data_IF_623726539732
#
_entry.id   IF_623726539732
#
_cell.length_a   1.000
_cell.length_b   1.000
_cell.length_c   1.000
_cell.angle_alpha   90.00
_cell.angle_beta   90.00
_cell.angle_gamma   90.00
#
_symmetry.space_group_name_H-M   'P 1'
#
loop_
_entity.id
_entity.type
_entity.pdbx_description
1 polymer ?
#
# COMPACT_ATOMS: atom_id res chain seq x y z
N UNK A 1 2.57 -12.25 -29.55
CA UNK A 1 1.89 -10.65 -29.29
C UNK A 1 2.46 -9.69 -29.21
N UNK A 2 2.25 -8.66 -29.81
CA UNK A 2 3.11 -7.77 -30.28
C UNK A 2 4.15 -6.86 -29.41
N UNK A 3 4.74 -6.66 -29.91
CA UNK A 3 6.15 -5.93 -28.60
C UNK A 3 5.28 -4.70 -28.17
N UNK A 4 5.70 -4.31 -26.82
CA UNK A 4 4.89 -3.08 -26.22
C UNK A 4 5.59 -1.90 -26.75
N UNK A 5 4.90 -0.83 -26.95
CA UNK A 5 5.68 0.16 -27.53
C UNK A 5 5.79 1.16 -26.35
N UNK A 6 4.83 0.99 -25.36
CA UNK A 6 5.37 1.78 -24.28
C UNK A 6 6.53 1.51 -23.56
N UNK A 7 7.40 2.68 -23.32
CA UNK A 7 8.31 2.36 -22.52
C UNK A 7 8.07 2.46 -20.43
N UNK A 8 7.93 1.25 -19.99
CA UNK A 8 7.97 1.27 -18.34
C UNK A 8 8.94 1.08 -17.47
N UNK A 9 8.91 2.09 -16.60
CA UNK A 9 9.58 2.15 -15.67
C UNK A 9 9.03 1.56 -14.49
N UNK A 10 9.58 0.80 -13.57
CA UNK A 10 10.88 0.04 -13.57
C UNK A 10 10.56 -0.81 -14.47
N UNK A 11 11.25 -1.31 -14.95
CA UNK A 11 11.14 -2.60 -16.32
C UNK A 11 10.55 -4.23 -15.48
N UNK A 12 11.31 -4.74 -14.48
CA UNK A 12 10.98 -6.07 -14.06
C UNK A 12 10.49 -6.25 -12.61
N UNK A 13 10.56 -5.49 -11.97
CA UNK A 13 9.95 -5.06 -10.70
C UNK A 13 9.53 -4.10 -9.88
N UNK A 14 8.00 -3.88 -8.71
CA UNK A 14 7.24 -3.15 -8.42
C UNK A 14 8.18 -2.93 -7.31
N UNK A 15 9.02 -2.35 -6.38
CA UNK A 15 9.59 -2.63 -5.09
C UNK A 15 8.78 -1.89 -3.82
N UNK A 16 7.84 -1.74 -3.26
CA UNK A 16 7.24 -1.62 -1.86
C UNK A 16 8.58 -1.62 -1.02
N UNK A 17 8.94 -0.42 -0.88
CA UNK A 17 9.81 0.11 0.36
C UNK A 17 8.89 0.26 1.85
N UNK A 18 9.18 -0.17 2.78
CA UNK A 18 8.65 0.34 3.88
C UNK A 18 7.99 -0.12 5.11
N UNK A 19 7.28 -0.73 6.35
CA UNK A 19 6.63 -1.16 7.25
C UNK A 19 5.31 -1.41 6.08
N UNK A 20 4.49 -2.45 6.03
CA UNK A 20 3.42 -2.78 5.66
C UNK A 20 1.96 -2.35 6.14
N UNK A 21 1.82 -1.48 7.54
CA UNK A 21 1.24 -0.75 8.04
C UNK A 21 0.90 0.53 7.51
N UNK A 22 2.11 1.27 6.70
CA UNK A 22 1.79 2.62 6.65
C UNK A 22 1.73 3.12 5.17
N UNK A 23 1.23 1.96 4.50
CA UNK A 23 0.84 2.50 3.06
C UNK A 23 1.90 2.89 2.34
N UNK A 24 2.77 2.14 1.95
CA UNK A 24 4.10 2.57 1.02
C UNK A 24 3.40 2.39 -0.70
N UNK A 25 3.47 3.77 -0.86
CA UNK A 25 3.32 3.94 -2.49
C UNK A 25 4.40 3.76 -3.32
N UNK A 26 4.25 3.15 -4.16
CA UNK A 26 5.16 3.18 -5.32
C UNK A 26 5.08 3.46 -6.62
N UNK A 27 5.80 4.21 -7.28
CA UNK A 27 5.38 4.43 -8.78
C UNK A 27 5.80 3.85 -10.29
N UNK A 28 4.92 3.80 -10.63
CA UNK A 28 5.51 3.40 -12.29
C UNK A 28 4.88 4.36 -13.39
N UNK A 29 5.92 4.58 -14.27
CA UNK A 29 6.13 5.93 -15.56
C UNK A 29 6.14 4.91 -16.52
N UNK A 30 4.83 5.22 -17.21
CA UNK A 30 4.64 5.04 -18.61
C UNK A 30 5.10 5.81 -19.66
N UNK A 31 5.89 5.81 -20.38
CA UNK A 31 6.23 7.24 -21.33
C UNK A 31 5.74 5.99 -22.96
N UNK A 32 5.45 7.38 -23.78
CA UNK A 32 4.61 6.80 -24.96
C UNK A 32 6.28 7.66 -26.20
N UNK A 33 6.73 6.93 -26.43
CA UNK A 33 8.00 7.40 -27.59
C UNK A 33 6.99 7.60 -28.99
N UNK A 34 6.44 6.90 -29.33
CA UNK A 34 5.63 7.11 -30.57
C UNK A 34 5.01 8.39 -30.77
N UNK A 35 4.59 8.78 -32.32
CA UNK A 35 3.80 9.64 -32.33
C UNK A 35 2.29 9.68 -32.79
N UNK A 36 1.98 8.48 -32.03
CA UNK A 36 0.39 8.19 -32.42
C UNK A 36 0.00 8.30 -30.39
N UNK A 37 -1.46 8.41 -30.38
CA UNK A 37 -2.35 7.92 -28.96
C UNK A 37 -2.26 6.80 -28.58
N UNK A 38 -1.59 6.63 -27.50
CA UNK A 38 -1.62 5.34 -26.51
C UNK A 38 -2.80 5.39 -25.26
N UNK A 39 -3.09 4.30 -25.60
CA UNK A 39 -4.79 3.94 -24.59
C UNK A 39 -3.75 2.76 -23.33
N UNK A 40 -4.25 2.97 -22.25
CA UNK A 40 -3.53 1.98 -21.43
C UNK A 40 -4.31 1.72 -20.25
N UNK A 41 -4.11 0.37 -19.64
CA UNK A 41 -5.01 -0.39 -18.58
C UNK A 41 -4.20 -1.28 -17.86
N UNK A 42 -4.13 -1.11 -16.26
CA UNK A 42 -3.37 -1.49 -15.24
C UNK A 42 -4.12 -2.37 -14.52
N UNK A 43 -3.88 -3.64 -14.88
CA UNK A 43 -4.62 -5.09 -14.42
C UNK A 43 -3.64 -5.38 -13.06
N UNK A 44 -4.08 -6.30 -12.45
CA UNK A 44 -3.25 -7.13 -10.83
C UNK A 44 -3.99 -8.41 -10.73
N UNK A 45 -3.15 -9.03 -10.60
CA UNK A 45 -3.68 -10.44 -9.80
C UNK A 45 -4.61 -10.36 -8.18
N UNK A 46 -4.34 -9.29 -7.70
CA UNK A 46 -4.57 -8.40 -6.28
C UNK A 46 -5.39 -7.30 -6.34
N UNK A 47 -6.49 -7.38 -6.74
CA UNK A 47 -7.11 -5.86 -7.13
C UNK A 47 -7.86 -5.28 -5.54
N UNK A 48 -7.98 -6.18 -5.28
CA UNK A 48 -8.40 -5.40 -3.14
C UNK A 48 -7.21 -5.34 -2.62
N UNK A 49 -6.42 -5.61 -2.96
CA UNK A 49 -4.76 -5.02 -1.87
C UNK A 49 -4.16 -4.22 -2.25
N UNK A 50 -4.53 -3.50 -3.32
CA UNK A 50 -3.99 -2.05 -4.10
C UNK A 50 -4.90 -1.19 -4.64
N UNK A 51 -4.75 -0.10 -4.29
CA UNK A 51 -5.01 1.11 -4.84
C UNK A 51 -3.86 1.62 -6.20
N UNK A 52 -4.99 1.96 -7.37
CA UNK A 52 -3.96 2.31 -8.97
C UNK A 52 -4.19 3.42 -8.93
N UNK A 53 -3.57 4.52 -9.60
CA UNK A 53 -4.20 5.66 -9.51
C UNK A 53 -2.86 6.61 -10.78
N UNK A 54 -3.69 6.70 -11.88
CA UNK A 54 -4.81 6.41 -12.52
C UNK A 54 -4.72 5.16 -12.85
N UNK A 55 -5.78 4.02 -13.01
CA UNK A 55 -5.47 2.60 -13.22
C UNK A 55 -5.87 2.31 -14.93
N UNK A 56 -6.32 3.16 -15.93
CA UNK A 56 -6.79 3.61 -17.03
C UNK A 56 -6.54 5.08 -17.54
N UNK A 57 -5.64 5.02 -18.90
CA UNK A 57 -5.92 6.62 -19.86
C UNK A 57 -5.80 6.55 -20.95
N UNK A 58 -5.36 7.86 -21.33
CA UNK A 58 -4.96 8.00 -22.79
C UNK A 58 -3.17 8.52 -22.48
N UNK A 59 -2.58 8.15 -23.29
CA UNK A 59 -1.14 8.43 -23.29
C UNK A 59 -0.59 9.57 -24.80
N UNK A 60 -0.70 10.49 -25.01
CA UNK A 60 -0.81 11.60 -25.72
C UNK A 60 0.87 11.17 -26.39
N UNK A 61 1.24 11.23 -27.98
CA UNK A 61 2.63 11.17 -28.42
C UNK A 61 3.28 11.56 -27.58
N UNK A 62 4.59 11.12 -27.67
CA UNK A 62 5.93 11.79 -26.62
C UNK A 62 5.55 12.04 -25.30
N UNK A 63 4.26 11.86 -24.71
CA UNK A 63 4.31 12.12 -23.52
C UNK A 63 4.62 10.75 -22.44
N UNK A 64 4.21 11.34 -20.85
CA UNK A 64 4.62 10.02 -19.88
C UNK A 64 3.56 10.53 -18.91
N UNK A 65 3.28 9.55 -18.10
CA UNK A 65 2.06 8.94 -17.10
C UNK A 65 2.65 8.44 -16.03
N UNK A 66 2.94 8.88 -14.65
CA UNK A 66 3.09 8.41 -13.64
C UNK A 66 1.47 7.55 -12.78
N UNK A 67 1.78 6.81 -12.38
CA UNK A 67 1.03 5.86 -11.84
C UNK A 67 1.26 5.30 -10.36
N UNK A 68 0.70 5.78 -9.65
CA UNK A 68 0.59 5.37 -8.54
C UNK A 68 -0.07 4.25 -7.97
N UNK A 69 0.50 3.48 -7.28
CA UNK A 69 -0.09 2.34 -6.85
C UNK A 69 0.46 2.08 -5.14
N UNK A 70 -0.50 1.85 -4.15
CA UNK A 70 -0.31 1.74 -3.31
C UNK A 70 -1.22 0.79 -2.42
N UNK A 71 -0.62 -0.15 -1.41
CA UNK A 71 -0.90 -1.39 -0.79
C UNK A 71 -2.26 -1.12 0.16
N UNK A 72 -2.98 -1.69 -0.02
CA UNK A 72 -4.23 -1.52 1.02
C UNK A 72 -3.86 -2.24 2.30
N UNK A 73 -3.74 -1.08 3.93
CA UNK A 73 -3.95 -2.06 5.16
C UNK A 73 -4.71 -3.06 5.62
N UNK A 74 -5.84 -2.86 5.13
CA UNK A 74 -6.97 -3.68 5.68
C UNK A 74 -6.63 -5.39 4.97
N UNK A 75 -5.99 -5.34 4.04
CA UNK A 75 -5.84 -6.85 2.83
C UNK A 75 -3.85 -7.19 3.59
N UNK A 76 -3.65 -7.05 3.76
CA UNK A 76 -1.99 -7.50 3.89
C UNK A 76 -2.08 -8.35 5.05
N UNK A 77 -1.93 -9.57 5.22
CA UNK A 77 -1.67 -10.77 5.74
C UNK A 77 -0.50 -10.92 6.05
N UNK A 78 0.71 -11.13 7.59
CA UNK A 78 1.50 -11.46 7.09
C UNK A 78 2.35 -12.50 7.02
N UNK A 79 1.80 -13.70 7.06
CA UNK A 79 1.89 -15.22 6.77
C UNK A 79 1.70 -15.09 5.19
N UNK A 80 1.13 -13.96 4.14
CA UNK A 80 0.88 -14.58 2.65
C UNK A 80 2.47 -14.31 1.78
N UNK A 81 2.30 -15.49 0.86
CA UNK A 81 3.17 -14.79 -0.28
C UNK A 81 2.67 -13.80 -1.27
N UNK A 82 3.77 -12.74 -1.17
CA UNK A 82 3.52 -11.06 -1.34
C UNK A 82 3.63 -11.54 -3.03
N UNK A 83 3.45 -12.28 -3.67
CA UNK A 83 3.93 -13.15 -5.36
C UNK A 83 3.08 -12.08 -6.70
N UNK A 84 2.65 -10.76 -5.77
CA UNK A 84 1.79 -10.20 -6.67
C UNK A 84 2.08 -10.05 -8.32
N UNK A 85 1.35 -9.87 -9.07
CA UNK A 85 1.40 -9.53 -10.66
C UNK A 85 0.91 -8.10 -10.91
N UNK A 86 1.55 -6.63 -11.78
CA UNK A 86 0.61 -5.93 -12.22
C UNK A 86 1.10 -6.79 -13.46
N UNK A 87 0.44 -5.70 -14.40
CA UNK A 87 0.23 -5.99 -15.90
C UNK A 87 -0.45 -4.75 -16.39
N UNK A 88 0.45 -4.25 -17.52
CA UNK A 88 0.12 -2.80 -18.13
C UNK A 88 -0.15 -2.99 -19.63
N UNK A 89 -1.78 -3.12 -19.81
CA UNK A 89 -2.21 -3.58 -21.39
C UNK A 89 -2.22 -1.86 -22.00
N UNK A 90 -2.29 -2.27 -23.16
CA UNK A 90 -2.11 -0.82 -24.11
C UNK A 90 -2.14 -0.96 -25.32
N UNK A 91 -2.93 -0.05 -26.14
CA UNK A 91 -2.66 -0.25 -27.45
C UNK A 91 -3.18 0.97 -28.10
N UNK A 92 -2.91 1.20 -29.45
CA UNK A 92 -2.36 2.29 -30.21
C UNK A 92 -4.00 2.66 -30.13
N UNK A 93 -4.21 4.14 -30.07
CA UNK A 93 -5.62 4.32 -30.52
C UNK A 93 -5.78 4.88 -32.25
N UNK A 94 -6.93 3.87 -32.54
CA UNK A 94 -7.70 4.16 -34.05
C UNK A 94 -7.88 5.90 -34.06
N UNK A 95 -7.05 6.51 -35.39
CA UNK A 95 -7.18 7.84 -35.74
C UNK A 95 -9.21 8.11 -35.46
N UNK A 96 -8.98 8.98 -35.50
CA UNK A 96 -10.40 9.95 -35.55
C UNK A 96 -11.37 9.07 -34.15
N UNK A 97 -11.48 8.10 -33.48
CA UNK A 97 -11.71 7.70 -32.09
C UNK A 97 -11.60 8.20 -30.93
N UNK A 98 -13.06 9.07 -30.58
CA UNK A 98 -12.34 10.53 -28.88
C UNK A 98 -12.78 9.40 -27.50
N UNK A 99 -13.98 8.09 -28.09
CA UNK A 99 -14.29 7.38 -26.89
C UNK A 99 -13.85 5.93 -26.84
N UNK A 100 -12.76 6.25 -25.30
CA UNK A 100 -12.11 4.98 -25.15
C UNK A 100 -12.88 3.88 -24.90
N UNK A 101 -13.83 3.87 -24.09
CA UNK A 101 -14.51 2.52 -23.70
C UNK A 101 -15.62 1.86 -24.97
N UNK A 102 -15.34 2.96 -26.48
CA UNK A 102 -15.72 1.94 -27.56
C UNK A 102 -14.52 1.60 -28.20
N UNK A 103 -13.20 1.80 -28.25
CA UNK A 103 -12.26 1.43 -28.60
C UNK A 103 -11.94 -0.09 -28.18
N UNK A 104 -11.79 0.00 -26.61
CA UNK A 104 -11.78 -1.04 -25.81
C UNK A 104 -12.72 -2.38 -26.11
N UNK A 105 -13.77 -2.25 -26.69
CA UNK A 105 -14.67 -3.27 -26.85
C UNK A 105 -14.81 -3.96 -29.07
N UNK A 106 -14.05 -2.71 -29.47
CA UNK A 106 -13.98 -2.98 -30.95
C UNK A 106 -12.44 -3.66 -31.06
N UNK A 107 -11.40 -3.49 -30.14
CA UNK A 107 -10.18 -3.68 -30.11
C UNK A 107 -10.03 -5.17 -30.02
N UNK A 108 -9.49 -5.60 -31.38
CA UNK A 108 -8.99 -7.37 -32.07
C UNK A 108 -7.85 -7.80 -30.53
N UNK A 109 -8.05 -9.18 -30.07
CA UNK A 109 -6.80 -9.07 -28.48
C UNK A 109 -5.50 -9.59 -29.48
N UNK A 110 -5.42 -9.80 -30.34
CA UNK A 110 -3.88 -9.31 -31.64
C UNK A 110 -3.10 -8.48 -30.97
N UNK A 111 -3.89 -6.87 -31.06
CA UNK A 111 -3.49 -6.01 -31.12
C UNK A 111 -3.09 -4.96 -29.50
N UNK A 112 -3.78 -6.23 -28.78
CA UNK A 112 -3.25 -5.37 -27.17
C UNK A 112 -2.35 -6.01 -26.94
N UNK A 113 -0.96 -5.27 -26.47
CA UNK A 113 0.05 -5.45 -25.99
C UNK A 113 0.21 -5.18 -24.25
N UNK A 114 0.95 -6.37 -23.75
CA UNK A 114 0.55 -6.75 -22.60
C UNK A 114 2.74 -6.58 -21.85
N UNK A 115 1.99 -5.95 -20.77
CA UNK A 115 3.51 -5.90 -20.08
C UNK A 115 3.53 -5.92 -18.36
N UNK A 116 4.02 -7.48 -18.27
CA UNK A 116 4.25 -7.84 -16.08
C UNK A 116 5.24 -7.57 -15.73
N UNK A 117 4.73 -6.91 -14.61
CA UNK A 117 5.90 -6.98 -13.59
C UNK A 117 5.39 -7.42 -12.31
N UNK A 118 6.51 -7.98 -11.64
CA UNK A 118 6.11 -8.44 -10.28
C UNK A 118 6.42 -7.47 -9.00
N UNK A 119 5.32 -7.74 -8.31
CA UNK A 119 5.61 -7.14 -6.87
C UNK A 119 6.79 -7.57 -5.69
N UNK A 120 7.51 -6.79 -5.42
CA UNK A 120 8.28 -7.01 -4.39
C UNK A 120 8.12 -6.42 -2.88
N UNK A 121 8.36 -6.87 -2.22
CA UNK A 121 8.40 -6.09 -0.38
C UNK A 121 9.73 -6.65 0.16
N UNK A 122 10.04 -5.21 -0.03
CA UNK A 122 11.18 -4.97 0.83
C UNK A 122 11.49 -4.65 2.13
N UNK A 123 11.77 -5.76 2.91
CA UNK A 123 11.70 -5.42 4.68
C UNK A 123 13.20 -4.82 4.71
N UNK A 124 12.48 -3.14 5.51
CA UNK A 124 14.40 -2.66 6.08
C UNK A 124 15.29 -3.24 6.61
N UNK A 125 16.18 -4.15 6.06
CA UNK A 125 17.38 -4.78 7.19
C UNK A 125 17.70 -3.95 7.74
N UNK A 126 17.76 -4.06 9.47
CA UNK A 126 18.29 -3.19 10.42
C UNK A 126 19.98 -2.97 9.78
N UNK A 127 20.28 -2.02 9.81
CA UNK A 127 21.69 -1.56 9.74
C UNK A 127 22.63 -2.29 10.73
N UNK A 128 23.29 -3.21 10.19
CA UNK A 128 24.57 -3.78 10.91
C UNK A 128 25.71 -3.52 10.27
N UNK A 129 26.34 -2.52 10.66
CA UNK A 129 27.71 -2.26 10.95
C UNK A 129 27.76 -3.60 10.67
N UNK A 130 28.58 -3.60 9.59
CA UNK A 130 29.62 -4.89 9.90
C UNK A 130 30.16 -4.62 8.00
N UNK A 131 30.92 -3.41 8.29
CA UNK A 131 31.02 -3.49 6.42
C UNK A 131 32.78 -4.08 6.49
N UNK A 132 33.18 -4.74 6.10
CA UNK A 132 34.44 -5.59 5.62
C UNK A 132 34.00 -6.60 4.68
N UNK A 133 34.44 -6.24 3.80
CA UNK A 133 34.03 -7.16 2.52
C UNK A 133 35.28 -7.99 2.29
N UNK A 134 34.75 -9.03 1.12
CA UNK A 134 35.15 -9.43 -0.14
C UNK A 134 34.39 -10.15 -0.88
N UNK A 135 34.22 -9.83 -2.37
CA UNK A 135 34.27 -11.00 -3.16
C UNK A 135 34.59 -12.26 -3.59
N UNK A 136 33.63 -12.80 -4.04
CA UNK A 136 33.91 -13.93 -5.14
C UNK A 136 32.88 -14.49 -5.69
N UNK A 137 32.49 -14.97 -6.80
CA UNK A 137 31.57 -16.29 -7.00
C UNK A 137 32.89 -16.95 -7.57
N UNK A 138 32.45 -18.38 -7.48
CA UNK A 138 32.08 -19.34 -7.81
C UNK A 138 31.86 -21.22 -7.52
N UNK A 139 31.32 -21.43 -8.27
CA UNK A 139 30.69 -23.12 -8.35
C UNK A 139 31.93 -23.83 -8.43
N UNK A 140 32.18 -24.71 -7.75
CA UNK A 140 32.67 -26.50 -8.27
C UNK A 140 32.24 -27.43 -7.54
N UNK A 141 32.17 -28.49 -8.52
CA UNK A 141 31.30 -29.66 -7.85
C UNK A 141 32.14 -30.83 -8.03
N UNK A 142 31.84 -32.00 -7.42
CA UNK A 142 32.41 -33.30 -7.18
C UNK A 142 33.61 -33.51 -6.42
N UNK A 143 33.74 -34.50 -5.52
CA UNK A 143 33.27 -35.63 -6.01
C UNK A 143 33.60 -37.01 -4.33
N UNK A 144 33.20 -37.77 -4.36
CA UNK A 144 33.41 -39.23 -3.58
C UNK A 144 33.72 -39.51 -2.46
N UNK A 145 33.36 -39.66 -1.30
CA UNK A 145 32.38 -40.92 -1.47
C UNK A 145 32.72 -41.68 0.04
N UNK A 146 31.31 -42.67 0.20
CA UNK A 146 31.72 -43.76 1.31
C UNK A 146 32.00 -43.26 2.66
N UNK A 147 30.80 -43.24 3.94
CA UNK A 147 30.27 -44.35 4.27
C UNK A 147 29.72 -45.19 5.56
N UNK A 148 29.31 -45.80 6.19
CA UNK A 148 29.05 -46.19 7.47
C UNK A 148 29.01 -45.92 8.89
N UNK A 149 28.19 -46.54 9.40
CA UNK A 149 27.68 -46.12 10.67
C UNK A 149 28.33 -46.09 12.46
N UNK A 150 27.75 -46.31 13.15
CA UNK A 150 27.89 -46.92 14.85
C UNK A 150 29.61 -47.07 15.29
N UNK A 151 29.91 -46.73 16.82
CA UNK A 151 28.78 -46.37 17.74
C UNK A 151 29.43 -46.04 18.78
N UNK A 152 28.76 -46.25 20.52
CA UNK A 152 29.04 -45.87 21.64
C UNK A 152 29.20 -44.33 22.51
N UNK A 153 27.95 -44.70 23.09
CA UNK A 153 28.01 -43.49 24.18
C UNK A 153 28.52 -44.35 25.64
N UNK A 154 29.31 -43.64 26.78
CA UNK A 154 28.61 -43.35 28.15
C UNK A 154 29.17 -42.02 28.58
N UNK A 155 28.97 -41.22 29.75
CA UNK A 155 27.58 -41.55 30.33
C UNK A 155 27.87 -39.87 31.32
N UNK A 156 26.90 -39.25 31.64
CA UNK A 156 26.75 -38.32 32.96
C UNK A 156 27.34 -37.00 33.26
N UNK A 157 26.55 -36.20 34.05
CA UNK A 157 25.80 -35.98 35.07
C UNK A 157 25.19 -33.97 35.03
N UNK A 158 23.58 -34.65 35.45
CA UNK A 158 23.47 -32.99 36.05
C UNK A 158 23.97 -32.48 36.87
N UNK A 159 23.51 -31.14 36.29
CA UNK A 159 23.30 -30.14 37.90
C UNK A 159 22.67 -28.56 37.52
N UNK A 160 21.09 -28.48 37.96
CA UNK A 160 20.55 -27.32 38.13
C UNK A 160 20.62 -26.48 39.82
N UNK A 161 20.50 -25.13 39.57
CA UNK A 161 20.24 -24.75 40.79
C UNK A 161 21.87 -23.93 41.73
N UNK A 162 21.89 -22.70 42.62
CA UNK A 162 21.10 -21.91 42.96
C UNK A 162 21.71 -20.60 43.13
N UNK A 163 21.34 -19.55 43.08
CA UNK A 163 20.88 -18.64 43.94
C UNK A 163 21.74 -17.68 44.90
N UNK A 164 21.83 -16.01 44.40
CA UNK A 164 21.33 -15.00 45.51
C UNK A 164 22.97 -14.87 46.43
N UNK A 165 22.77 -13.20 46.41
CA UNK A 165 23.45 -12.37 47.27
C UNK A 165 24.79 -12.59 47.71
N UNK A 166 25.31 -11.17 47.69
CA UNK A 166 25.63 -10.55 48.97
C UNK A 166 26.17 -8.85 48.88
N UNK A 167 25.38 -7.88 48.83
CA UNK A 167 25.75 -6.39 49.51
C UNK A 167 27.11 -6.10 50.69
N UNK A 168 27.41 -5.16 50.31
CA UNK A 168 28.02 -4.33 51.43
C UNK A 168 29.87 -4.32 51.21
N UNK A 169 30.21 -3.16 51.05
CA UNK A 169 30.59 -2.36 52.36
C UNK A 169 31.02 -0.89 52.09
N UNK A 170 30.25 -0.19 52.47
CA UNK A 170 31.12 1.30 52.17
C UNK A 170 32.04 1.38 53.54
N UNK A 171 32.98 2.31 52.81
CA UNK A 171 33.63 3.51 54.23
C UNK A 171 34.82 4.89 53.33
N UNK A 172 34.13 5.85 53.90
CA UNK A 172 34.65 7.14 53.64
C UNK A 172 36.55 7.15 53.70
N UNK A 173 37.07 7.91 53.19
CA UNK A 173 37.77 9.25 53.88
C UNK A 173 38.28 9.98 53.10
N UNK A 174 37.71 11.48 53.18
CA UNK A 174 38.17 12.57 52.84
C UNK A 174 39.25 13.68 52.13
N UNK A 175 39.00 14.66 52.07
CA UNK A 175 39.17 15.33 50.88
C UNK A 175 40.67 16.47 51.07
N UNK A 176 41.41 17.18 50.65
CA UNK A 176 40.69 18.25 49.61
C UNK A 176 41.69 19.12 48.74
N UNK A 177 40.91 19.53 48.00
CA UNK A 177 41.31 20.76 47.09
C UNK A 177 43.06 21.13 46.39
N UNK A 178 42.40 21.08 44.88
CA UNK A 178 43.76 22.32 44.49
C UNK A 178 42.65 22.58 43.24
N UNK A 179 42.45 24.09 42.86
CA UNK A 179 41.60 24.36 42.02
C UNK A 179 42.08 24.61 40.47
N UNK A 180 40.99 24.56 39.43
CA UNK A 180 41.56 25.27 38.31
C UNK A 180 40.30 25.60 37.66
N UNK A 181 40.30 27.31 37.51
CA UNK A 181 39.15 27.85 36.98
C UNK A 181 39.63 28.41 34.99
N UNK A 182 39.21 28.21 34.54
CA UNK A 182 38.57 29.09 33.28
C UNK A 182 38.25 28.76 31.60
N UNK A 183 36.84 29.11 32.32
CA UNK A 183 35.70 29.68 31.40
C UNK A 183 36.33 29.50 30.04
N UNK A 184 34.76 28.69 29.28
CA UNK A 184 34.09 28.68 27.78
C UNK A 184 32.67 28.44 27.89
N UNK A 185 32.15 29.82 27.41
CA UNK A 185 30.96 30.33 26.65
C UNK A 185 29.83 29.18 26.90
N UNK A 186 28.80 29.87 28.03
CA UNK A 186 27.65 30.15 28.38
C UNK A 186 26.96 30.86 26.66
N UNK A 187 26.59 30.38 25.55
CA UNK A 187 25.47 30.40 24.91
C UNK A 187 24.72 29.45 23.79
N UNK A 188 25.23 28.04 24.51
CA UNK A 188 24.52 27.23 22.83
C UNK A 188 23.90 25.88 24.12
N UNK A 189 24.10 25.52 25.02
CA UNK A 189 22.99 24.48 25.49
C UNK A 189 21.39 25.23 25.77
N UNK A 190 21.38 26.73 26.65
CA UNK A 190 20.05 26.59 26.65
C UNK A 190 19.17 26.67 25.41
N UNK A 191 19.37 26.91 24.21
CA UNK A 191 18.62 26.66 23.02
C UNK A 191 18.37 25.29 22.40
N UNK A 192 18.98 24.47 22.38
CA UNK A 192 19.01 22.89 22.15
C UNK A 192 18.23 22.23 23.51
N UNK A 193 18.27 22.27 24.90
CA UNK A 193 17.55 22.43 25.69
C UNK A 193 16.64 22.50 25.42
N UNK A 194 15.73 23.65 25.56
CA UNK A 194 14.66 24.53 25.10
C UNK A 194 14.10 23.89 23.68
N UNK A 195 14.94 23.54 22.77
CA UNK A 195 14.58 22.98 21.14
C UNK A 195 14.07 21.20 21.51
N UNK A 196 14.46 20.57 22.58
CA UNK A 196 14.17 19.00 23.01
C UNK A 196 13.09 18.84 23.62
N UNK A 197 13.34 20.22 24.86
CA UNK A 197 11.86 20.34 25.51
C UNK A 197 10.17 20.56 24.57
N UNK A 198 10.87 21.32 23.83
CA UNK A 198 9.36 21.76 22.61
C UNK A 198 9.26 20.58 21.84
N UNK A 199 10.14 19.83 21.46
CA UNK A 199 10.10 18.73 20.23
C UNK A 199 9.32 17.31 21.23
N UNK A 200 9.41 17.53 22.91
CA UNK A 200 9.30 16.72 23.89
C UNK A 200 7.58 17.12 24.00
N UNK A 201 7.23 18.22 24.18
CA UNK A 201 5.88 18.56 24.37
C UNK A 201 4.91 18.02 23.22
N UNK A 202 5.96 18.78 21.91
CA UNK A 202 4.96 18.28 20.67
C UNK A 202 4.76 16.88 20.18
N UNK A 203 5.64 16.36 20.69
CA UNK A 203 5.51 14.69 20.46
C UNK A 203 4.29 14.10 21.39
N UNK A 204 4.34 14.75 22.72
CA UNK A 204 2.89 14.18 23.85
C UNK A 204 2.04 14.76 23.16
N UNK A 205 1.57 15.87 23.17
CA UNK A 205 0.46 16.55 22.08
C UNK A 205 0.14 15.51 20.95
N UNK A 206 1.28 15.22 19.57
CA UNK A 206 0.48 14.89 19.00
C UNK A 206 0.28 13.00 19.25
N UNK A 207 0.80 12.97 19.53
CA UNK A 207 0.55 11.15 20.65
C UNK A 207 -1.15 10.97 21.81
N UNK A 208 -1.34 12.68 21.55
CA UNK A 208 -2.77 12.71 22.31
C UNK A 208 -3.45 12.99 21.27
N UNK A 209 -3.47 13.83 19.86
CA UNK A 209 -4.04 13.63 18.92
C UNK A 209 -4.78 12.59 18.05
N UNK A 210 -3.51 12.21 18.05
CA UNK A 210 -3.70 10.26 17.44
C UNK A 210 -4.33 9.28 17.91
N UNK A 211 -3.77 10.01 19.22
CA UNK A 211 -5.08 8.68 20.27
C UNK A 211 -6.31 9.14 19.82
N UNK A 212 -7.14 10.42 20.03
CA UNK A 212 -7.95 11.36 19.97
C UNK A 212 -8.66 10.36 18.58
N UNK A 213 -8.00 10.99 17.03
CA UNK A 213 -8.49 10.25 16.22
C UNK A 213 -8.70 8.92 16.05
N UNK A 214 -7.86 8.42 16.27
CA UNK A 214 -8.31 6.19 16.54
C UNK A 214 -9.63 6.31 17.29
N UNK A 215 -9.90 7.45 18.55
CA UNK A 215 -10.79 6.78 19.12
C UNK A 215 -12.12 7.13 18.41
N UNK A 216 -12.35 8.37 17.86
CA UNK A 216 -12.96 8.91 16.87
C UNK A 216 -13.22 7.89 15.40
N UNK A 217 -12.12 7.28 15.14
CA UNK A 217 -12.31 6.72 13.55
C UNK A 217 -12.89 5.47 14.54
N UNK A 218 -12.76 4.98 15.67
CA UNK A 218 -13.31 3.90 15.92
C UNK A 218 -14.75 3.48 16.47
N UNK A 219 -15.03 4.87 16.84
CA UNK A 219 -16.47 5.41 17.10
C UNK A 219 -17.58 5.43 15.86
N UNK A 220 -17.00 6.28 14.80
CA UNK A 220 -17.11 6.34 13.54
C UNK A 220 -17.57 4.72 12.62
N UNK A 221 -16.48 3.79 13.03
CA UNK A 221 -16.82 2.49 12.40
C UNK A 221 -17.58 1.65 13.07
N UNK A 222 -18.18 1.92 14.40
CA UNK A 222 -18.83 1.15 15.31
C UNK A 222 -20.10 1.75 14.64
N UNK A 223 -20.57 2.73 14.13
CA UNK A 223 -21.87 3.67 13.90
C UNK A 223 -22.04 3.57 12.42
N UNK A 224 -21.59 3.32 11.51
CA UNK A 224 -21.47 2.60 10.59
C UNK A 224 -21.89 1.20 9.99
N UNK A 225 -21.19 0.30 10.92
CA UNK A 225 -21.80 -1.04 11.35
C UNK A 225 -23.38 -1.07 11.99
N UNK A 226 -23.54 -0.03 12.77
CA UNK A 226 -24.77 0.16 13.27
C UNK A 226 -25.53 0.49 12.34
N UNK A 227 -25.26 1.61 11.41
CA UNK A 227 -26.42 2.04 10.44
C UNK A 227 -26.54 0.63 9.25
N UNK A 228 -25.15 0.16 9.03
CA UNK A 228 -25.49 -1.30 8.42
C UNK A 228 -26.04 -1.96 8.41
N UNK A 229 -26.54 -2.35 9.92
CA UNK A 229 -27.20 -3.49 10.67
C UNK A 229 -28.53 -3.06 10.83
N UNK A 230 -28.70 -1.96 11.08
CA UNK A 230 -30.46 -1.21 10.96
C UNK A 230 -30.69 -1.17 9.83
N UNK A 231 -29.80 -0.55 8.47
CA UNK A 231 -30.61 -0.95 7.20
C UNK A 231 -30.48 -2.39 6.67
N UNK A 232 -31.08 -3.52 7.59
CA UNK A 232 -30.84 -4.93 7.00
C UNK A 232 -32.44 -5.45 6.64
N UNK A 233 -32.78 -4.66 5.88
CA UNK A 233 -33.92 -5.39 4.95
C UNK A 233 -34.22 -5.33 3.48
N UNK A 234 -33.15 -6.10 2.96
CA UNK A 234 -33.57 -6.50 1.49
C UNK A 234 -32.41 -5.39 0.70
N UNK A 235 -31.65 -6.63 -0.16
CA UNK A 235 -31.06 -5.73 -1.48
C UNK A 235 -29.64 -4.87 -1.40
N UNK A 236 -28.97 -5.17 -1.44
CA UNK A 236 -27.77 -4.66 -2.41
C UNK A 236 -27.35 -3.50 -2.33
N UNK A 237 -26.23 -2.96 -1.23
CA UNK A 237 -25.74 -1.89 -0.55
C UNK A 237 -24.73 -1.66 -1.28
N UNK A 238 -24.25 -1.09 -1.75
CA UNK A 238 -23.42 0.10 -2.99
C UNK A 238 -22.50 1.01 -1.97
N UNK A 239 -21.16 0.92 -1.83
CA UNK A 239 -20.00 1.61 -1.79
C UNK A 239 -19.95 3.01 -1.27
N UNK A 240 -19.88 3.96 -0.15
CA UNK A 240 -19.48 4.92 0.31
C UNK A 240 -18.69 5.73 -0.73
N UNK A 241 -19.14 6.68 -1.47
CA UNK A 241 -18.68 7.73 -2.12
C UNK A 241 -17.15 7.84 -2.55
N UNK A 242 -16.77 7.78 -3.67
CA UNK A 242 -15.47 8.28 -4.07
C UNK A 242 -15.69 9.69 -4.54
N UNK A 243 -14.87 10.63 -4.18
CA UNK A 243 -14.52 11.90 -5.14
C UNK A 243 -14.05 11.91 -6.56
N UNK A 244 -14.99 11.97 -7.30
CA UNK A 244 -14.36 11.84 -8.83
C UNK A 244 -15.60 12.30 -9.86
N UNK A 245 -15.19 12.78 -10.83
CA UNK A 245 -16.33 13.93 -11.41
C UNK A 245 -17.55 13.41 -12.10
N UNK A 246 -18.66 14.09 -12.46
CA UNK A 246 -19.48 13.89 -12.53
C UNK A 246 -20.02 12.88 -13.57
N UNK A 247 -20.71 11.86 -13.18
CA UNK A 247 -21.16 11.23 -14.31
C UNK A 247 -22.60 11.54 -14.71
N UNK A 248 -23.40 11.56 -15.96
CA UNK A 248 -24.39 12.74 -16.55
C UNK A 248 -25.20 11.40 -15.74
N UNK A 249 -26.26 12.20 -15.07
CA UNK A 249 -27.71 12.02 -14.80
C UNK A 249 -28.34 10.91 -15.76
N UNK A 250 -28.57 9.71 -15.87
CA UNK A 250 -29.32 9.08 -15.87
C UNK A 250 -30.59 8.73 -15.40
N UNK A 251 -31.76 9.89 -15.51
CA UNK A 251 -32.82 9.67 -14.92
C UNK A 251 -33.58 8.27 -14.55
N UNK A 252 -32.92 7.13 -13.74
CA UNK A 252 -33.78 6.29 -13.44
C UNK A 252 -35.30 6.43 -13.11
N UNK A 253 -36.26 6.42 -13.89
CA UNK A 253 -37.63 6.43 -13.54
C UNK A 253 -38.14 5.69 -12.83
N UNK A 254 -38.39 6.39 -11.98
CA UNK A 254 -38.90 4.97 -10.59
C UNK A 254 -40.28 4.23 -10.75
N UNK A 255 -40.27 3.19 -10.66
CA UNK A 255 -41.54 2.17 -10.98
C UNK A 255 -42.74 2.77 -10.33
N UNK A 256 -42.95 3.58 -9.44
CA UNK A 256 -43.64 4.22 -8.99
C UNK A 256 -44.30 5.02 -9.39
N UNK A 257 -43.63 6.25 -10.54
CA UNK A 257 -43.95 7.36 -11.12
C UNK A 257 -44.42 6.61 -12.83
N UNK A 258 -43.79 5.61 -13.49
CA UNK A 258 -44.44 4.72 -14.43
C UNK A 258 -46.28 4.58 -13.90
N UNK A 259 -45.90 3.44 -12.90
CA UNK A 259 -47.78 3.40 -12.25
C UNK A 259 -48.47 4.14 -12.23
N UNK A 260 -48.43 5.61 -11.64
CA UNK A 260 -48.82 6.66 -11.48
C UNK A 260 -49.51 7.36 -12.89
N UNK A 261 -48.24 6.94 -14.10
CA UNK A 261 -49.10 7.99 -14.91
C UNK A 261 -49.34 6.65 -16.10
N UNK A 262 -49.34 5.71 -15.44
CA UNK A 262 -50.54 4.23 -16.19
C UNK A 262 -52.26 4.51 -15.90
N UNK A 263 -51.65 4.71 -14.65
CA UNK A 263 -53.38 4.97 -13.81
C UNK A 263 -54.03 6.24 -14.37
N UNK A 264 -53.35 7.68 -14.47
CA UNK A 264 -53.52 8.84 -14.97
C UNK A 264 -54.40 8.81 -16.49
N UNK A 265 -53.55 8.06 -17.28
CA UNK A 265 -54.03 7.10 -18.56
C UNK A 265 -55.46 6.57 -18.79
N UNK A 266 -55.40 5.91 -17.73
CA UNK A 266 -56.31 4.68 -17.71
C UNK A 266 -57.90 5.53 -17.39
N UNK A 267 -57.61 6.27 -16.03
CA UNK A 267 -59.05 7.02 -16.05
C UNK A 267 -59.22 8.03 -17.00
N UNK A 268 -58.31 8.54 -17.41
CA UNK A 268 -58.59 9.83 -18.88
C UNK A 268 -60.12 9.00 -19.90
N UNK A 269 -59.14 7.21 -20.04
CA UNK A 269 -59.80 6.70 -21.08
C UNK A 269 -61.33 6.29 -19.93
N UNK A 270 -61.21 6.02 -19.40
CA UNK A 270 -62.34 5.71 -18.93
C UNK A 270 -63.41 6.60 -18.49
N UNK A 271 -63.07 7.75 -18.19
CA UNK A 271 -64.32 8.84 -18.12
C UNK A 271 -64.64 9.66 -19.59
N UNK A 272 -63.77 9.09 -20.25
CA UNK A 272 -64.19 9.41 -22.08
C UNK A 272 -65.07 8.77 -22.67
N UNK A 273 -65.50 6.73 -22.07
CA UNK A 273 -65.91 5.66 -22.31
C UNK A 273 -67.57 5.89 -21.38
N UNK A 274 -68.00 6.76 -20.15
CA UNK A 274 -68.73 6.45 -19.86
C UNK A 274 -69.22 7.72 -19.10
N UNK A 275 -68.92 8.79 -20.01
CA UNK A 275 -69.81 9.75 -20.63
C UNK A 275 -69.84 10.63 -21.89
#
# INVERSE_FOLDING_TARGET
>A
MPNQVLTIEPQNELKFKGLFEHGCTTYMRLTNPTNDTVLFKIKTTAPKKYCVRPNSGVLAPNSKQEIAITPQPVYLDPNENHKHKFMVQSVIAPEGKTNIDQVWKEISPEQLMDYKLKCVFETPRGTNLNDSGDNAAQNDVTKKRVAVAEDAKPAAKDAVKDLIQHEDKNKDDDHPVASINLKTTNTKSENVESDLQKATLEVIHLREEESKLRHENLQLKEELLRLRQSAGGDGRVSRPHSYGPEKSTQVTIMPWVVTAICMAIIGIIIGKFFM
#
